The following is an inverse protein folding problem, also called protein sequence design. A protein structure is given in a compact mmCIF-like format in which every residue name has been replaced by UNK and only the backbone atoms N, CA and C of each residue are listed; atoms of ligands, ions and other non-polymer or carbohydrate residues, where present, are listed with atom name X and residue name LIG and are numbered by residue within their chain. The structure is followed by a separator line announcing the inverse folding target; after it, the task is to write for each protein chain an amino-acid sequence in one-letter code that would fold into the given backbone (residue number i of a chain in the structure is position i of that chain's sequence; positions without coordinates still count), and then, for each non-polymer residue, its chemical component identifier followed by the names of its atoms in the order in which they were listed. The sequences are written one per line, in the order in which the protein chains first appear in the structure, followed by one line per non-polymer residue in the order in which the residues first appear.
data_IF_917737712278
#
_entry.id   IF_917737712278
#
_cell.length_a   1.000
_cell.length_b   1.000
_cell.length_c   1.000
_cell.angle_alpha   90.00
_cell.angle_beta   90.00
_cell.angle_gamma   90.00
#
_symmetry.space_group_name_H-M   'P 1'
#
loop_
_entity.id
_entity.type
_entity.pdbx_description
1 polymer ?
#
# COMPACT_ATOMS: atom_id res chain seq x y z
N UNK A 1 4.13 -17.84 2.76
CA UNK A 1 3.69 -16.60 3.20
C UNK A 1 4.01 -15.81 1.88
N UNK A 2 3.65 -15.32 1.21
CA UNK A 2 4.19 -14.69 0.41
C UNK A 2 3.50 -12.94 0.60
N UNK A 3 4.27 -11.40 0.81
CA UNK A 3 4.70 -10.19 1.37
C UNK A 3 4.13 -9.54 0.10
N UNK A 4 2.71 -9.09 0.36
CA UNK A 4 2.47 -7.15 -0.24
C UNK A 4 3.42 -6.07 0.50
N UNK A 5 3.57 -5.21 -0.36
CA UNK A 5 4.09 -4.13 0.74
C UNK A 5 3.89 -3.56 -0.50
N UNK A 6 3.08 -2.03 0.36
CA UNK A 6 2.74 -0.85 -0.20
C UNK A 6 3.65 0.24 0.18
N UNK A 7 4.12 0.98 -0.62
CA UNK A 7 5.14 1.78 -0.48
C UNK A 7 4.80 3.20 -0.90
N UNK A 8 4.33 4.42 0.02
CA UNK A 8 4.52 5.77 0.09
C UNK A 8 5.38 6.65 0.23
N UNK A 9 5.10 7.97 0.38
CA UNK A 9 6.53 8.74 0.77
C UNK A 9 6.75 8.52 2.19
N UNK A 10 5.80 9.31 3.32
CA UNK A 10 5.63 9.57 4.72
C UNK A 10 5.15 7.88 5.60
N UNK A 11 4.24 7.36 5.13
CA UNK A 11 3.55 6.15 5.41
C UNK A 11 2.99 6.82 6.64
N UNK A 12 1.92 7.04 6.65
CA UNK A 12 0.53 7.99 7.32
C UNK A 12 -0.18 8.55 7.16
N UNK A 13 -0.52 7.87 5.43
CA UNK A 13 -1.69 8.04 4.83
C UNK A 13 -1.97 7.44 3.69
N UNK A 14 -1.33 7.21 2.80
CA UNK A 14 -1.39 6.66 1.11
C UNK A 14 -1.15 5.16 1.73
N UNK A 15 -0.21 4.36 2.10
CA UNK A 15 0.23 3.21 2.02
C UNK A 15 -0.60 2.10 3.67
N UNK A 16 -0.70 3.09 4.61
CA UNK A 16 -1.59 2.56 5.79
C UNK A 16 -2.67 2.18 5.38
N UNK A 17 -3.45 3.19 4.27
CA UNK A 17 -4.87 3.25 4.18
C UNK A 17 -4.75 1.86 2.91
N UNK A 18 -3.66 1.95 2.06
CA UNK A 18 -3.71 0.93 1.27
C UNK A 18 -3.84 -0.77 2.25
N UNK A 19 -2.62 -0.70 3.02
CA UNK A 19 -2.70 -1.85 3.81
C UNK A 19 -3.89 -2.42 4.53
N UNK A 20 -4.48 -1.33 5.21
CA UNK A 20 -5.81 -1.88 5.74
C UNK A 20 -7.01 -2.69 4.68
N UNK A 21 -6.90 -1.76 3.72
CA UNK A 21 -7.98 -2.07 2.57
C UNK A 21 -7.62 -3.69 1.71
N UNK A 22 -5.88 -3.45 1.76
CA UNK A 22 -6.01 -5.13 0.92
C UNK A 22 -5.81 -5.93 1.94
N UNK A 23 -6.00 -5.98 3.28
CA UNK A 23 -6.11 -6.76 4.49
C UNK A 23 -7.56 -7.58 4.35
N UNK A 24 -8.26 -6.56 4.91
CA UNK A 24 -10.04 -6.54 4.36
C UNK A 24 -9.84 -7.45 3.13
N UNK A 25 -9.56 -7.17 2.06
CA UNK A 25 -9.87 -8.06 1.00
C UNK A 25 -9.49 -9.12 0.96
N UNK A 26 -8.24 -9.60 1.51
CA UNK A 26 -7.52 -11.09 1.37
C UNK A 26 -8.14 -11.95 2.64
N UNK A 27 -8.78 -10.88 3.58
CA UNK A 27 -9.13 -11.71 4.50
C UNK A 27 -10.93 -12.18 3.66
N UNK A 28 -11.36 -11.42 3.21
CA UNK A 28 -12.86 -11.94 2.46
C UNK A 28 -12.67 -13.00 1.30
N UNK A 29 -11.46 -13.07 0.92
CA UNK A 29 -11.03 -14.15 0.06
C UNK A 29 -10.42 -15.37 0.69
N UNK A 30 -10.38 -15.22 2.38
CA UNK A 30 -9.88 -16.57 3.00
C UNK A 30 -8.33 -16.37 2.78
N UNK A 31 -7.84 -15.82 2.32
CA UNK A 31 -6.30 -15.70 2.38
C UNK A 31 -5.02 -15.32 3.09
N UNK A 32 -5.93 -14.69 3.94
CA UNK A 32 -4.92 -14.37 5.41
C UNK A 32 -3.62 -15.33 5.74
N UNK A 33 -3.77 -16.58 5.65
CA UNK A 33 -2.76 -17.91 6.33
C UNK A 33 -2.02 -17.86 4.80
N UNK A 34 -2.00 -17.03 3.45
CA UNK A 34 -1.22 -17.38 2.71
C UNK A 34 -0.29 -16.08 2.21
N UNK A 35 -1.24 -14.99 2.70
CA UNK A 35 -0.90 -13.43 2.08
C UNK A 35 0.11 -12.39 3.77
N UNK A 36 0.57 -11.95 3.56
CA UNK A 36 0.71 -11.06 4.73
C UNK A 36 0.84 -9.81 3.63
N UNK A 37 0.56 -8.66 4.69
CA UNK A 37 -0.09 -6.73 4.12
C UNK A 37 1.01 -6.31 5.25
N UNK A 38 1.95 -5.78 4.28
CA UNK A 38 2.70 -4.87 4.94
C UNK A 38 3.09 -3.00 4.18
N UNK A 39 3.23 -1.99 4.90
CA UNK A 39 3.47 -0.97 4.42
C UNK A 39 4.95 -0.56 4.80
N UNK A 40 5.53 0.49 4.17
CA UNK A 40 6.60 1.60 4.28
C UNK A 40 6.58 2.82 3.85
N UNK A 41 7.72 3.82 4.23
CA UNK A 41 7.50 5.11 2.88
C UNK A 41 8.96 5.16 3.14
N UNK A 42 9.18 5.87 2.00
CA UNK A 42 10.62 6.03 1.49
C UNK A 42 11.42 7.36 2.43
N UNK A 43 10.30 7.75 2.41
CA UNK A 43 10.95 9.06 3.89
C UNK A 43 10.25 9.40 5.08
N UNK A 44 9.61 8.32 5.37
CA UNK A 44 8.94 8.00 7.10
C UNK A 44 9.98 8.42 7.92
N UNK A 45 8.92 9.05 8.69
CA UNK A 45 9.43 9.30 10.67
C UNK A 45 9.71 8.21 11.36
N UNK A 46 10.19 6.76 11.59
CA UNK A 46 9.98 5.68 12.36
C UNK A 46 8.88 5.75 13.35
N UNK A 47 7.96 5.23 14.06
CA UNK A 47 7.27 5.28 14.69
C UNK A 47 5.96 6.20 14.54
N UNK A 48 5.77 7.40 13.71
CA UNK A 48 4.91 8.36 13.35
C UNK A 48 3.28 7.54 13.54
N UNK A 49 2.26 7.86 14.22
CA UNK A 49 1.36 7.26 13.71
C UNK A 49 0.63 7.71 12.72
N UNK A 50 -0.58 6.94 11.94
CA UNK A 50 -1.36 7.04 10.98
C UNK A 50 -1.56 8.90 11.53
N UNK A 51 -2.09 9.37 10.31
CA UNK A 51 -3.21 10.61 10.23
C UNK A 51 -4.60 11.07 11.28
N UNK A 52 -4.57 11.70 11.99
CA UNK A 52 -6.05 11.23 12.53
C UNK A 52 -7.14 11.17 11.17
N UNK A 53 -6.97 12.06 10.38
CA UNK A 53 -7.80 11.66 9.05
C UNK A 53 -7.98 10.28 8.32
N UNK A 54 -6.77 9.90 8.54
CA UNK A 54 -6.63 8.84 7.66
C UNK A 54 -7.11 7.78 8.56
N UNK A 55 -7.06 7.55 10.04
CA UNK A 55 -7.60 6.35 10.95
C UNK A 55 -9.31 6.90 10.86
N UNK A 56 -9.61 8.11 11.11
CA UNK A 56 -10.83 8.53 10.87
C UNK A 56 -11.95 7.65 9.76
N UNK A 57 -11.24 7.98 8.49
CA UNK A 57 -11.70 6.92 7.46
C UNK A 57 -11.74 5.68 7.08
N UNK A 58 -10.71 5.44 7.58
CA UNK A 58 -10.56 3.65 8.02
C UNK A 58 -12.03 3.53 9.06
N UNK A 59 -11.93 3.91 10.08
CA UNK A 59 -12.77 3.95 11.09
C UNK A 59 -13.87 3.71 10.55
N UNK A 60 -14.43 4.41 10.00
CA UNK A 60 -15.74 5.10 8.87
C UNK A 60 -16.10 3.33 7.99
N UNK A 61 -15.01 2.93 7.90
CA UNK A 61 -15.40 1.50 7.09
C UNK A 61 -14.74 0.29 7.73
N UNK A 62 -14.89 0.45 9.29
CA UNK A 62 -14.64 -0.80 9.96
C UNK A 62 -13.80 -1.40 10.02
N UNK A 63 -12.38 -0.53 9.76
CA UNK A 63 -11.09 -0.81 10.13
C UNK A 63 -10.43 -0.14 10.85
N UNK A 64 -9.09 -0.25 11.22
CA UNK A 64 -8.61 -0.07 12.26
C UNK A 64 -6.87 0.45 12.11
N UNK A 65 -7.09 1.52 12.19
CA UNK A 65 -5.06 2.26 12.13
C UNK A 65 -4.75 2.40 13.18
N UNK A 66 -5.22 2.28 14.24
CA UNK A 66 -4.75 2.59 15.76
C UNK A 66 -3.36 2.20 16.23
N UNK A 67 -2.95 0.70 15.63
CA UNK A 67 -2.04 0.59 16.17
C UNK A 67 -0.94 0.99 14.88
N UNK A 68 -1.05 1.44 13.82
CA UNK A 68 0.11 2.02 13.40
C UNK A 68 1.09 2.76 13.30
N UNK A 69 2.08 2.15 12.94
CA UNK A 69 3.51 3.04 13.12
C UNK A 69 4.29 3.22 11.73
N UNK A 70 4.51 4.06 11.39
CA UNK A 70 5.12 4.66 10.38
C UNK A 70 6.66 3.96 10.24
N UNK A 71 6.77 3.19 9.13
CA UNK A 71 8.21 2.52 9.16
C UNK A 71 9.01 2.89 7.90
N UNK A 72 10.36 3.32 7.77
CA UNK A 72 10.99 3.43 6.71
C UNK A 72 11.62 2.38 6.01
N UNK A 73 11.43 2.70 4.88
CA UNK A 73 11.80 1.25 3.98
C UNK A 73 13.29 0.77 4.28
N UNK A 74 13.79 -0.86 4.66
CA UNK A 74 15.36 -0.92 4.63
C UNK A 74 15.24 -1.61 3.36
N UNK A 75 16.14 -2.25 3.03
CA UNK A 75 17.10 -3.35 1.98
C UNK A 75 15.92 -4.75 2.42
N UNK A 76 16.13 -5.18 3.75
CA UNK A 76 15.36 -6.26 4.23
C UNK A 76 14.18 -6.58 3.84
N UNK A 77 13.43 -4.91 3.91
CA UNK A 77 12.21 -4.85 3.62
C UNK A 77 12.03 -5.40 2.19
N UNK A 78 12.57 -4.67 1.21
CA UNK A 78 12.70 -4.98 -0.53
C UNK A 78 12.84 -6.55 -0.62
N UNK A 79 13.59 -6.98 0.33
CA UNK A 79 14.33 -8.69 -0.45
C UNK A 79 13.58 -9.66 0.21
N UNK A 80 12.51 -9.11 1.41
CA UNK A 80 11.18 -9.77 2.28
C UNK A 80 10.05 -9.84 1.13
N UNK A 81 10.02 -8.88 0.73
CA UNK A 81 8.67 -8.51 -0.19
C UNK A 81 8.56 -9.60 -1.67
N UNK A 82 7.42 -10.20 -1.63
CA UNK A 82 7.33 -11.03 -3.02
C UNK A 82 6.73 -10.03 -4.06
N UNK A 83 6.22 -9.08 -3.92
CA UNK A 83 5.88 -7.90 -4.85
C UNK A 83 5.58 -6.35 -3.83
N UNK A 84 6.24 -5.60 -4.96
CA UNK A 84 5.85 -4.11 -4.18
C UNK A 84 5.33 -3.28 -4.96
N UNK A 85 4.28 -2.79 -4.12
CA UNK A 85 3.56 -1.51 -4.53
C UNK A 85 3.27 -0.19 -4.32
N UNK A 86 4.05 0.85 -5.15
CA UNK A 86 3.53 2.10 -4.97
C UNK A 86 2.39 2.74 -5.43
N UNK A 87 2.44 3.76 -4.45
CA UNK A 87 1.23 4.77 -4.47
C UNK A 87 1.73 5.62 -5.97
N UNK A 88 2.54 5.90 -6.01
CA UNK A 88 2.96 6.93 -7.02
C UNK A 88 4.43 6.20 -7.52
N UNK A 89 4.47 6.97 -9.47
CA UNK A 89 5.45 6.62 -9.95
C UNK A 89 6.80 6.88 -8.97
N UNK A 90 7.26 7.97 -8.97
CA UNK A 90 8.32 8.47 -8.36
C UNK A 90 8.89 7.61 -7.46
N UNK A 91 7.78 7.09 -6.44
CA UNK A 91 8.07 6.40 -4.88
C UNK A 91 8.92 5.03 -5.67
N UNK A 92 8.39 4.56 -6.96
CA UNK A 92 8.48 3.28 -7.64
C UNK A 92 10.23 3.69 -8.31
N UNK A 93 10.07 4.55 -8.84
CA UNK A 93 11.71 4.78 -10.02
C UNK A 93 12.90 4.78 -8.58
N UNK A 94 12.44 5.76 -7.51
CA UNK A 94 13.19 5.91 -6.73
C UNK A 94 13.26 4.83 -5.62
N UNK A 95 12.52 3.32 -5.35
CA UNK A 95 12.94 2.37 -4.86
C UNK A 95 13.75 1.22 -6.05
N UNK A 96 13.60 1.64 -7.41
CA UNK A 96 14.05 0.79 -8.66
C UNK A 96 16.04 1.27 -8.30
N UNK A 97 15.95 2.85 -8.36
CA UNK A 97 17.20 3.42 -8.60
C UNK A 97 17.86 2.79 -7.47
N UNK A 98 18.01 3.12 -5.96
CA UNK A 98 18.45 2.36 -4.89
C UNK A 98 18.69 0.54 -4.79
N UNK A 99 17.55 -0.05 -5.28
CA UNK A 99 17.63 -1.52 -5.53
C UNK A 99 17.62 -1.97 -6.98
N UNK A 100 18.06 -1.92 -8.02
CA UNK A 100 17.71 -2.43 -8.98
C UNK A 100 17.79 -3.55 -9.65
N UNK A 101 17.80 -4.11 -8.63
CA UNK A 101 17.97 -5.92 -8.43
C UNK A 101 16.81 -6.07 -8.40
N UNK A 102 15.60 -4.97 -7.47
CA UNK A 102 14.43 -5.53 -7.74
C UNK A 102 13.32 -4.82 -8.26
N UNK A 103 13.89 -4.55 -9.32
CA UNK A 103 13.17 -3.73 -10.29
C UNK A 103 11.88 -4.62 -10.90
N UNK A 104 11.92 -5.99 -10.93
CA UNK A 104 11.41 -7.13 -11.62
C UNK A 104 9.81 -6.96 -10.48
N UNK A 105 10.27 -6.73 -9.30
CA UNK A 105 8.76 -6.76 -8.26
C UNK A 105 8.02 -5.97 -7.76
N UNK A 106 8.70 -4.45 -8.35
CA UNK A 106 8.17 -3.18 -8.19
C UNK A 106 7.41 -2.49 -9.47
N UNK A 107 6.00 -2.20 -8.53
CA UNK A 107 5.03 -1.55 -9.66
C UNK A 107 4.08 -0.50 -8.58
N UNK A 108 3.10 0.26 -9.87
CA UNK A 108 2.48 0.71 -9.05
C UNK A 108 1.91 0.19 -9.30
N UNK A 109 0.53 1.41 -8.05
CA UNK A 109 -1.06 0.42 -7.74
C UNK A 109 -1.68 0.82 -9.35
N UNK A 110 -1.78 2.12 -9.65
CA UNK A 110 -1.90 2.38 -11.02
C UNK A 110 -1.82 1.37 -12.08
N UNK A 111 -0.89 0.93 -12.33
CA UNK A 111 0.16 -0.15 -13.78
C UNK A 111 -0.55 -1.47 -13.40
N UNK A 112 -1.34 -1.64 -12.20
CA UNK A 112 -1.66 -3.21 -11.35
C UNK A 112 -3.08 -3.02 -11.71
N UNK A 113 -3.76 -1.74 -11.71
CA UNK A 113 -5.23 -1.91 -12.00
C UNK A 113 -5.42 -0.95 -13.36
N UNK A 114 -4.54 -0.40 -14.28
CA UNK A 114 -4.82 -0.54 -15.41
C UNK A 114 -5.42 0.59 -15.67
N UNK A 115 -4.68 1.63 -14.86
CA UNK A 115 -4.94 3.35 -14.64
C UNK A 115 -4.00 3.92 -14.17
N UNK A 116 -3.25 4.46 -15.13
CA UNK A 116 -1.81 4.68 -14.63
C UNK A 116 -1.36 6.09 -13.94
N UNK A 117 -2.84 6.18 -13.61
CA UNK A 117 -2.76 7.59 -12.44
C UNK A 117 -2.02 7.34 -10.97
N UNK A 118 -1.24 8.14 -10.46
CA UNK A 118 -0.97 7.93 -9.22
C UNK A 118 -1.68 8.45 -8.41
N UNK A 119 -1.58 7.80 -7.18
CA UNK A 119 -2.55 8.25 -5.97
C UNK A 119 -2.29 9.46 -5.24
N UNK A 120 -2.66 10.58 -5.09
CA UNK A 120 -2.73 11.60 -4.88
C UNK A 120 -2.50 11.89 -3.18
N UNK A 121 -1.01 12.27 -2.55
CA UNK A 121 -1.31 12.43 -1.71
C UNK A 121 -2.06 13.67 -0.42
N UNK A 122 -3.11 13.04 -0.05
CA UNK A 122 -3.84 13.85 0.97
C UNK A 122 -3.81 14.80 2.39
N UNK A 123 -2.44 14.96 2.19
CA UNK A 123 -1.96 15.67 3.99
C UNK A 123 -1.74 16.57 3.75
N UNK A 124 -2.48 17.10 4.58
CA UNK A 124 -2.73 18.73 4.89
C UNK A 124 -3.84 19.18 3.97
N UNK A 125 -5.07 18.08 3.60
CA UNK A 125 -6.17 18.61 2.68
C UNK A 125 -7.53 17.73 3.85
N UNK A 126 -8.37 18.56 3.78
CA UNK A 126 -9.83 18.28 4.15
C UNK A 126 -9.84 16.51 4.32
N UNK A 127 -10.91 16.08 5.42
CA UNK A 127 -10.95 14.76 5.28
C UNK A 127 -11.79 14.61 4.20
N UNK A 128 -12.45 15.38 3.64
CA UNK A 128 -13.48 14.97 2.14
C UNK A 128 -12.69 13.66 1.31
N UNK A 129 -11.47 15.23 1.17
CA UNK A 129 -10.05 14.38 0.22
C UNK A 129 -9.35 12.90 0.75
N UNK A 130 -9.28 12.77 1.97
CA UNK A 130 -8.91 11.86 2.38
C UNK A 130 -10.00 10.38 2.06
N UNK A 131 -11.65 10.75 2.05
CA UNK A 131 -12.58 10.24 1.96
C UNK A 131 -12.46 9.45 0.18
N UNK A 132 -12.41 10.62 -0.75
CA UNK A 132 -11.96 10.10 -2.29
C UNK A 132 -10.79 9.66 -2.34
N UNK A 133 -9.79 10.04 -1.28
CA UNK A 133 -8.31 9.00 -1.89
C UNK A 133 -8.61 7.30 -1.18
N UNK A 134 -9.19 7.20 -0.26
CA UNK A 134 -9.68 5.56 0.03
C UNK A 134 -11.06 4.93 -0.91
N UNK A 135 -11.73 5.62 -1.72
CA UNK A 135 -12.68 5.27 -2.45
C UNK A 135 -11.69 4.81 -3.82
N UNK A 136 -10.51 5.68 -4.01
CA UNK A 136 -9.99 5.72 -5.34
C UNK A 136 -9.00 4.40 -5.20
N UNK A 137 -8.22 4.68 -3.70
CA UNK A 137 -7.78 3.55 -3.67
C UNK A 137 -8.46 2.09 -3.71
N UNK A 138 -9.29 1.95 -2.81
CA UNK A 138 -10.07 0.31 -3.38
C UNK A 138 -10.55 0.53 -4.12
N UNK A 139 -11.26 1.20 -5.56
CA UNK A 139 -11.40 0.80 -6.67
C UNK A 139 -9.98 0.37 -7.74
N UNK A 140 -9.06 1.12 -7.46
CA UNK A 140 -7.93 0.54 -8.05
C UNK A 140 -7.39 -0.71 -7.20
N UNK A 141 -7.35 -1.32 -6.04
CA UNK A 141 -6.94 -2.14 -5.24
C UNK A 141 -7.80 -3.57 -5.73
N UNK A 142 -9.34 -3.20 -6.17
CA UNK A 142 -10.50 -4.17 -6.78
C UNK A 142 -10.08 -4.90 -8.21
N UNK A 143 -9.34 -3.68 -9.06
CA UNK A 143 -9.08 -4.21 -10.23
C UNK A 143 -7.46 -4.33 -10.47
N UNK A 144 -6.71 -4.07 -9.12
CA UNK A 144 -5.17 -4.46 -9.47
C UNK A 144 -5.18 -6.45 -8.86
N UNK A 145 -6.57 -6.40 -8.35
CA UNK A 145 -6.20 -7.86 -6.77
C UNK A 145 -5.69 -9.32 -8.18
N UNK A 146 -6.48 -9.34 -9.11
CA UNK A 146 -6.00 -10.75 -9.41
C UNK A 146 -4.56 -10.41 -10.37
N UNK A 147 -4.06 -9.47 -10.73
CA UNK A 147 -2.98 -9.39 -10.93
C UNK A 147 -1.75 -9.29 -10.04
N UNK A 148 -1.82 -9.19 -8.63
CA UNK A 148 -1.14 -8.91 -7.63
C UNK A 148 -0.84 -10.79 -7.17
N UNK A 149 -2.34 -11.29 -7.14
CA UNK A 149 -2.19 -12.74 -6.96
C UNK A 149 -1.35 -13.78 -7.88
N UNK A 150 -1.72 -13.24 -8.78
CA UNK A 150 -0.99 -13.95 -10.38
C UNK A 150 0.66 -13.79 -10.12
N UNK A 151 0.94 -12.42 -10.39
CA UNK A 151 2.39 -12.35 -9.82
C UNK A 151 3.29 -13.35 -8.87
N UNK A 152 2.50 -12.98 -7.75
CA UNK A 152 2.75 -13.85 -6.45
C UNK A 152 2.34 -15.79 -6.56
N UNK A 153 1.58 -16.12 -7.42
CA UNK A 153 1.40 -17.08 -7.52
C UNK A 153 0.71 -17.83 -6.70
N UNK A 154 -0.77 -16.98 -6.25
CA UNK A 154 -1.41 -17.40 -5.48
C UNK A 154 -3.18 -17.16 -5.76
N UNK A 155 -3.07 -18.35 -5.78
CA UNK A 155 -5.14 -18.74 -6.25
C UNK A 155 -5.82 -18.37 -5.18
N UNK A 156 -6.79 -17.81 -5.63
CA UNK A 156 -8.03 -17.33 -4.44
C UNK A 156 -8.88 -19.13 -3.89
#
# INVERSE_FOLDING_TARGET
VKEILFVCKGNTCRSPMTAALCRQMVRSQGLSHRLRVCSAGIWAYEGQPATPEAQKVMEERGLSLAGHRAHNLTAADVQRAGIIVALERSVAEAITIETPQAAAKVHTLGELADDPRDVEDPIGRPIEVYRQTADEIQAMLQRACGRILAILGVRP
#
